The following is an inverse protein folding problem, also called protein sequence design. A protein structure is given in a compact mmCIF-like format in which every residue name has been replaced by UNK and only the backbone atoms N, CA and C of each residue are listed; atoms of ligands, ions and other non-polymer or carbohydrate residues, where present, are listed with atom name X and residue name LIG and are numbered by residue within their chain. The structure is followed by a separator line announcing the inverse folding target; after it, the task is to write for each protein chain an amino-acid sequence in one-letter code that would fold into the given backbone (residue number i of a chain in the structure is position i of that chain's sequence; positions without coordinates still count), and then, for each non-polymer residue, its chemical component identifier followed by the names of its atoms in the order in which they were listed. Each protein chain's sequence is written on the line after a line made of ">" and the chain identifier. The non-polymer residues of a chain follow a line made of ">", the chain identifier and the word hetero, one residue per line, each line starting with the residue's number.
data_IF_983830772136
#
_entry.id   IF_983830772136
#
_cell.length_a   1.000
_cell.length_b   1.000
_cell.length_c   1.000
_cell.angle_alpha   90.00
_cell.angle_beta   90.00
_cell.angle_gamma   90.00
#
_symmetry.space_group_name_H-M   'P 1'
#
loop_
_entity.id
_entity.type
_entity.pdbx_description
1 polymer ?
#
# COMPACT_ATOMS: atom_id res chain seq x y z
N UNK A 1 49.95 -19.12 2.95
CA UNK A 1 50.80 -17.81 3.63
C UNK A 1 50.40 -16.46 4.31
N UNK A 2 51.36 -16.33 4.97
CA UNK A 2 51.17 -15.68 6.16
C UNK A 2 51.31 -14.53 5.93
N UNK A 3 50.86 -13.19 6.80
CA UNK A 3 50.95 -11.91 7.52
C UNK A 3 50.78 -10.69 6.35
N UNK A 4 50.67 -9.15 6.96
CA UNK A 4 50.73 -8.93 8.13
C UNK A 4 49.43 -7.67 8.01
N UNK A 5 49.58 -7.06 9.20
CA UNK A 5 48.81 -5.94 10.13
C UNK A 5 50.01 -4.87 9.85
N UNK A 6 49.14 -3.16 9.77
CA UNK A 6 50.22 -2.48 10.03
C UNK A 6 48.85 -1.04 10.63
N UNK A 7 48.77 -1.31 11.63
CA UNK A 7 48.04 0.00 12.77
C UNK A 7 49.14 1.58 12.31
N UNK A 8 48.95 2.35 12.86
CA UNK A 8 49.40 3.44 13.09
C UNK A 8 48.04 4.77 12.71
N UNK A 9 47.98 5.65 13.28
CA UNK A 9 47.80 5.93 14.78
C UNK A 9 48.79 7.53 15.04
N UNK A 10 47.85 8.42 16.01
CA UNK A 10 48.00 9.59 16.89
C UNK A 10 47.63 10.58 15.96
N UNK A 11 46.36 11.87 16.97
CA UNK A 11 46.39 12.50 17.84
C UNK A 11 46.90 13.42 17.75
N UNK A 12 45.66 15.05 17.99
CA UNK A 12 46.33 15.80 18.70
C UNK A 12 45.25 16.96 18.68
N UNK A 13 44.30 17.48 19.30
CA UNK A 13 44.10 18.33 20.96
C UNK A 13 45.01 19.76 20.40
N UNK A 14 43.58 20.32 21.08
CA UNK A 14 44.10 21.32 21.25
C UNK A 14 42.78 22.79 21.10
N UNK A 15 41.80 23.09 22.09
CA UNK A 15 42.03 23.11 23.30
C UNK A 15 42.05 25.05 23.28
N UNK A 16 41.30 25.35 24.20
CA UNK A 16 40.89 27.00 24.74
C UNK A 16 40.03 27.83 24.03
N UNK A 17 39.57 29.12 24.71
CA UNK A 17 39.07 29.36 26.09
C UNK A 17 38.26 30.96 25.52
N UNK A 18 36.87 30.58 26.53
CA UNK A 18 36.96 31.49 27.45
C UNK A 18 36.34 33.13 27.23
N UNK A 19 35.47 33.89 27.07
CA UNK A 19 35.61 35.13 28.31
C UNK A 19 33.92 36.14 28.26
N UNK A 20 33.25 36.07 28.95
CA UNK A 20 33.55 36.88 30.40
C UNK A 20 32.87 38.39 29.51
N UNK A 21 31.23 39.28 30.19
CA UNK A 21 31.10 39.48 31.60
C UNK A 21 30.17 40.44 31.33
N UNK A 22 29.17 40.51 31.77
CA UNK A 22 28.18 42.01 32.15
C UNK A 22 26.95 41.79 32.73
N UNK A 23 26.24 41.70 33.58
CA UNK A 23 26.08 42.12 34.98
C UNK A 23 25.26 43.74 34.50
N UNK A 24 23.91 43.92 35.39
CA UNK A 24 23.32 44.99 36.21
C UNK A 24 22.10 44.80 36.02
N UNK A 25 22.18 44.15 37.14
CA UNK A 25 21.19 45.29 38.52
C UNK A 25 19.96 45.53 38.09
N UNK A 26 19.22 45.70 39.15
CA UNK A 26 18.57 46.17 40.47
C UNK A 26 17.39 46.91 39.78
N UNK A 27 15.96 47.08 40.57
CA UNK A 27 15.32 46.70 41.67
C UNK A 27 13.94 46.42 41.85
N UNK A 28 13.27 45.99 42.36
CA UNK A 28 11.93 45.99 43.40
C UNK A 28 11.41 46.88 43.94
N UNK A 29 10.31 47.95 44.62
CA UNK A 29 9.33 46.68 45.37
C UNK A 29 8.15 46.88 45.04
N UNK A 30 7.71 46.63 45.45
CA UNK A 30 6.21 46.36 47.22
C UNK A 30 4.75 47.15 46.91
N UNK A 31 4.15 46.47 47.50
CA UNK A 31 3.09 46.41 48.25
C UNK A 31 2.07 47.42 47.72
N UNK A 32 0.38 46.78 48.55
CA UNK A 32 -0.19 46.57 49.75
C UNK A 32 -1.41 45.20 49.04
N UNK A 33 -1.74 44.18 50.21
CA UNK A 33 -3.25 43.41 50.50
C UNK A 33 -4.29 44.16 51.23
N UNK A 34 -5.12 44.01 51.03
CA UNK A 34 -6.31 43.96 51.65
C UNK A 34 -7.48 42.70 51.34
N UNK A 35 -7.45 41.80 52.39
CA UNK A 35 -8.77 40.97 52.61
C UNK A 35 -9.53 41.88 53.20
N UNK A 36 -11.11 40.86 52.47
CA UNK A 36 -12.14 41.21 53.25
C UNK A 36 -13.13 40.12 53.16
N UNK A 37 -13.51 38.97 54.18
CA UNK A 37 -14.08 37.96 54.09
C UNK A 37 -15.84 38.04 54.08
N UNK A 38 -16.51 36.84 54.04
CA UNK A 38 -17.14 36.44 54.57
C UNK A 38 -18.76 36.60 53.65
N UNK A 39 -19.66 35.60 53.23
CA UNK A 39 -20.61 34.67 54.53
C UNK A 39 -21.28 33.66 53.46
N UNK A 40 -21.24 32.33 53.71
CA UNK A 40 -22.26 31.71 53.12
C UNK A 40 -24.04 31.47 52.63
N UNK A 41 -23.90 31.21 52.26
CA UNK A 41 -25.71 30.45 52.34
C UNK A 41 -25.94 29.65 51.05
N UNK A 42 -26.39 28.42 51.83
CA UNK A 42 -26.15 26.95 50.86
C UNK A 42 -27.89 27.23 50.39
N UNK A 43 -27.82 26.43 49.03
CA UNK A 43 -29.37 26.09 48.81
C UNK A 43 -29.26 24.68 48.02
N UNK A 44 -29.87 23.83 48.42
CA UNK A 44 -29.73 22.47 47.69
C UNK A 44 -30.49 22.38 46.49
N UNK A 45 -29.82 21.33 45.61
CA UNK A 45 -30.56 20.30 44.64
C UNK A 45 -31.70 21.00 43.56
N UNK A 46 -31.51 20.18 42.32
CA UNK A 46 -32.02 19.71 41.46
C UNK A 46 -31.41 19.03 40.53
N UNK A 47 -31.55 17.27 40.40
CA UNK A 47 -31.03 16.64 39.83
C UNK A 47 -31.43 17.13 38.54
N UNK A 48 -30.64 17.31 37.38
CA UNK A 48 -31.22 17.07 35.70
C UNK A 48 -30.07 16.21 34.86
N UNK A 49 -30.51 15.18 34.77
CA UNK A 49 -29.90 13.76 34.13
C UNK A 49 -29.59 14.68 32.60
N UNK A 50 -28.62 15.26 32.19
CA UNK A 50 -28.16 15.46 31.22
C UNK A 50 -27.40 14.63 30.41
N UNK A 51 -27.71 13.69 29.35
CA UNK A 51 -27.17 12.41 28.81
C UNK A 51 -26.05 12.74 28.82
N UNK A 52 -25.26 11.79 28.56
CA UNK A 52 -23.95 11.70 27.98
C UNK A 52 -23.40 12.22 26.72
N UNK A 53 -22.72 13.37 26.55
CA UNK A 53 -22.24 13.82 25.42
C UNK A 53 -21.33 12.91 24.84
N UNK A 54 -20.95 12.19 24.17
CA UNK A 54 -19.76 11.53 23.93
C UNK A 54 -18.63 12.43 23.76
N UNK A 55 -17.48 12.43 24.30
CA UNK A 55 -16.27 13.40 24.14
C UNK A 55 -15.28 12.73 22.99
N UNK A 56 -16.41 12.48 21.76
CA UNK A 56 -15.62 12.54 20.32
C UNK A 56 -15.70 13.50 19.11
N UNK A 57 -16.39 14.41 19.68
CA UNK A 57 -16.51 15.81 18.77
C UNK A 57 -15.73 16.80 18.93
N UNK A 58 -13.80 16.54 18.38
CA UNK A 58 -13.19 17.57 18.69
C UNK A 58 -11.79 16.56 18.60
N UNK A 59 -11.52 15.37 18.45
CA UNK A 59 -9.81 15.23 18.45
C UNK A 59 -9.66 14.59 16.89
N UNK A 60 -8.89 15.49 16.38
CA UNK A 60 -8.36 15.11 14.96
C UNK A 60 -7.47 14.45 14.78
N UNK A 61 -7.08 13.38 13.76
CA UNK A 61 -6.19 12.09 14.16
C UNK A 61 -5.15 12.47 12.82
N UNK A 62 -3.68 12.03 13.22
CA UNK A 62 -2.56 12.18 12.39
C UNK A 62 -2.61 10.94 11.55
N UNK A 63 -2.61 10.77 10.22
CA UNK A 63 -2.99 9.46 9.07
C UNK A 63 -1.81 9.88 8.46
N UNK A 64 -1.08 8.81 8.79
CA UNK A 64 0.27 9.10 7.53
C UNK A 64 0.02 7.93 6.44
N UNK A 65 -0.06 8.23 5.06
CA UNK A 65 -0.20 7.46 4.22
C UNK A 65 1.00 7.59 3.25
N UNK A 66 1.31 5.95 2.81
CA UNK A 66 2.58 5.64 2.29
C UNK A 66 2.26 4.83 1.00
N UNK A 67 1.93 5.71 -0.21
CA UNK A 67 2.36 4.83 -1.19
C UNK A 67 2.90 4.38 -2.45
N UNK A 68 3.23 3.02 -2.81
CA UNK A 68 4.36 2.66 -3.83
C UNK A 68 4.75 3.50 -4.66
N UNK A 69 3.36 3.64 -5.33
CA UNK A 69 3.61 4.35 -7.01
C UNK A 69 2.43 4.75 -7.50
N UNK A 70 2.33 5.56 -7.97
CA UNK A 70 1.25 6.46 -9.06
C UNK A 70 0.84 5.27 -9.92
N UNK A 71 -0.25 4.97 -9.41
CA UNK A 71 -0.93 4.07 -11.22
C UNK A 71 -2.80 3.53 -10.57
N UNK A 72 -3.66 3.37 -11.26
CA UNK A 72 -4.94 3.88 -11.19
C UNK A 72 -5.66 2.75 -10.04
N UNK A 73 -5.10 1.80 -9.59
CA UNK A 73 -5.52 0.53 -9.08
C UNK A 73 -5.29 1.56 -7.34
N UNK A 74 -3.66 2.10 -6.91
CA UNK A 74 -3.35 2.36 -5.89
C UNK A 74 -4.24 3.53 -5.45
N UNK A 75 -4.76 4.32 -6.00
CA UNK A 75 -5.21 5.71 -6.56
C UNK A 75 -6.00 5.89 -6.37
N UNK A 76 -7.22 4.33 -6.68
CA UNK A 76 -8.47 4.03 -6.27
C UNK A 76 -8.49 3.60 -4.59
N UNK A 77 -7.56 3.29 -3.92
CA UNK A 77 -7.30 2.16 -3.47
C UNK A 77 -7.35 3.40 -1.92
N UNK A 78 -6.27 4.41 -2.15
CA UNK A 78 -6.43 5.94 -1.25
C UNK A 78 -7.53 6.78 -1.34
N UNK A 79 -8.22 6.93 -2.24
CA UNK A 79 -9.46 7.50 -2.54
C UNK A 79 -10.66 7.02 -1.39
N UNK A 80 -10.46 5.94 -1.83
CA UNK A 80 -11.64 4.96 -1.17
C UNK A 80 -11.23 5.01 0.50
N UNK A 81 -10.12 4.85 0.91
CA UNK A 81 -9.67 4.80 2.44
C UNK A 81 -9.89 6.02 2.67
N UNK A 82 -9.81 7.36 1.99
CA UNK A 82 -10.17 8.52 2.77
C UNK A 82 -11.77 8.80 2.79
N UNK A 83 -12.28 8.15 1.72
CA UNK A 83 -13.62 8.31 1.88
C UNK A 83 -14.16 7.91 2.62
N UNK A 84 -14.05 6.57 3.22
CA UNK A 84 -14.60 6.09 4.13
C UNK A 84 -14.57 6.77 5.89
N UNK A 85 -13.14 7.22 6.20
CA UNK A 85 -13.25 8.29 7.24
C UNK A 85 -13.66 9.37 6.55
N UNK A 86 -14.07 10.15 5.69
CA UNK A 86 -14.53 11.18 5.73
C UNK A 86 -16.36 11.25 6.04
N UNK A 87 -16.76 9.94 5.36
CA UNK A 87 -18.39 9.28 5.55
C UNK A 87 -18.52 9.33 7.23
N UNK A 88 -18.07 8.43 7.82
CA UNK A 88 -17.85 8.20 8.87
C UNK A 88 -17.46 9.73 10.23
N UNK A 89 -17.42 10.57 9.32
CA UNK A 89 -17.52 11.98 10.05
C UNK A 89 -15.89 11.91 10.99
N UNK A 90 -15.12 11.06 10.63
CA UNK A 90 -14.15 11.48 11.78
C UNK A 90 -12.75 12.93 10.87
N UNK A 91 -12.27 13.34 11.46
CA UNK A 91 -11.79 14.77 11.44
C UNK A 91 -10.02 13.82 11.25
N UNK A 92 -9.57 14.49 10.02
CA UNK A 92 -8.25 13.34 9.97
C UNK A 92 -7.36 14.55 9.40
N UNK A 93 -6.25 14.60 9.89
CA UNK A 93 -4.48 15.39 8.87
C UNK A 93 -4.34 14.29 8.40
N UNK A 94 -4.07 14.44 6.98
CA UNK A 94 -3.16 13.48 5.89
C UNK A 94 -1.65 13.62 5.70
N UNK A 95 -0.93 13.24 6.24
CA UNK A 95 0.47 12.84 5.61
C UNK A 95 0.57 11.92 4.65
N UNK A 96 0.38 12.62 3.49
CA UNK A 96 0.39 11.61 2.07
C UNK A 96 1.65 11.58 1.56
N UNK A 97 2.41 10.39 1.23
CA UNK A 97 3.71 10.32 0.65
C UNK A 97 3.45 9.12 -0.55
N UNK A 98 4.10 9.41 -1.77
CA UNK A 98 4.76 8.86 -2.72
C UNK A 98 6.10 8.24 -2.86
N UNK A 99 6.41 6.85 -2.85
CA UNK A 99 7.99 6.29 -2.97
C UNK A 99 8.28 6.43 -4.35
N UNK A 100 7.25 6.63 -5.64
CA UNK A 100 7.42 6.69 -6.88
C UNK A 100 8.01 5.11 -7.32
N UNK A 101 8.02 4.20 -6.71
CA UNK A 101 8.30 2.94 -7.15
C UNK A 101 9.49 2.48 -6.50
N UNK A 102 10.26 3.52 -5.88
CA UNK A 102 11.67 3.23 -5.01
C UNK A 102 11.24 2.69 -3.38
N UNK A 103 11.98 1.16 -3.27
CA UNK A 103 11.57 0.97 -2.22
C UNK A 103 12.85 1.07 -1.15
N UNK A 104 13.69 2.05 -1.33
CA UNK A 104 14.42 2.74 -0.45
C UNK A 104 13.92 3.96 -0.40
N UNK A 105 13.16 4.54 -0.92
CA UNK A 105 12.41 5.67 -0.64
C UNK A 105 11.05 5.56 0.24
N UNK A 106 10.63 4.11 -0.05
CA UNK A 106 9.61 3.35 1.07
C UNK A 106 10.09 3.72 2.52
N UNK A 107 11.68 2.86 2.54
CA UNK A 107 12.05 2.76 3.99
C UNK A 107 12.47 4.40 4.54
N UNK A 108 12.43 5.54 3.66
CA UNK A 108 12.92 6.61 4.15
C UNK A 108 11.61 7.54 4.81
N UNK A 109 10.65 7.18 3.85
CA UNK A 109 9.22 7.56 4.14
C UNK A 109 8.43 6.96 5.30
N UNK A 110 8.59 5.67 5.55
CA UNK A 110 8.40 4.62 6.78
C UNK A 110 8.94 5.69 7.67
N UNK A 111 9.73 5.53 8.10
CA UNK A 111 11.00 6.51 9.33
C UNK A 111 10.11 7.49 9.49
N UNK A 112 10.02 8.52 8.64
CA UNK A 112 9.58 9.89 8.81
C UNK A 112 8.27 9.67 8.90
N UNK A 113 7.11 9.44 8.73
CA UNK A 113 5.85 8.92 9.24
C UNK A 113 5.48 8.66 11.01
N UNK A 114 6.30 7.19 10.64
CA UNK A 114 6.97 7.03 12.47
C UNK A 114 7.24 8.40 13.09
N UNK A 115 7.99 9.01 12.83
CA UNK A 115 8.64 10.29 13.66
C UNK A 115 7.83 11.07 13.73
N UNK A 116 6.83 11.26 12.65
CA UNK A 116 5.76 12.36 12.61
C UNK A 116 4.80 12.09 13.53
N UNK A 117 4.70 11.44 14.51
CA UNK A 117 3.95 10.68 15.65
C UNK A 117 2.31 10.93 14.82
N UNK A 118 2.02 9.82 14.34
CA UNK A 118 1.17 9.65 12.96
C UNK A 118 0.08 8.28 14.32
N UNK A 119 -1.44 9.09 15.04
CA UNK A 119 -2.08 8.12 14.72
C UNK A 119 -2.29 6.34 14.35
N UNK A 120 -2.12 6.68 13.13
CA UNK A 120 -1.72 5.31 12.52
C UNK A 120 -1.56 5.84 10.81
N UNK A 121 -0.89 4.18 10.59
CA UNK A 121 -0.46 4.55 8.79
C UNK A 121 -1.29 3.74 8.25
N UNK A 122 -1.37 3.90 6.89
CA UNK A 122 -2.11 3.26 5.91
C UNK A 122 -0.97 3.08 4.61
N UNK A 123 -0.40 2.26 4.52
CA UNK A 123 0.52 1.27 3.79
C UNK A 123 -0.29 0.76 2.11
N UNK A 124 0.01 1.64 1.48
CA UNK A 124 -0.68 1.10 -0.18
C UNK A 124 0.49 0.39 -0.83
N UNK A 125 0.03 -0.98 -1.10
CA UNK A 125 0.91 -1.70 -1.58
C UNK A 125 2.05 -2.63 -0.86
N UNK A 126 2.45 -4.23 -1.17
CA UNK A 126 3.31 -4.87 -0.56
C UNK A 126 4.63 -4.34 0.28
N UNK A 127 5.88 -3.52 -0.84
CA UNK A 127 6.76 -3.09 -0.45
C UNK A 127 6.33 -1.92 0.64
N UNK A 128 5.80 -0.82 0.18
CA UNK A 128 5.29 -0.01 1.19
C UNK A 128 4.54 -0.52 2.50
N UNK A 129 4.47 -1.84 2.73
CA UNK A 129 3.63 -1.96 3.69
C UNK A 129 4.72 -3.08 4.77
N UNK A 130 5.72 -3.59 4.41
CA UNK A 130 6.92 -3.91 4.17
C UNK A 130 8.00 -3.17 5.14
N UNK A 131 7.54 -2.13 4.44
CA UNK A 131 8.67 -0.35 4.58
C UNK A 131 8.17 0.07 6.50
N UNK A 132 6.65 -0.07 6.31
CA UNK A 132 6.70 0.65 7.55
C UNK A 132 6.36 -0.74 8.77
N UNK A 133 5.82 -1.52 8.50
CA UNK A 133 5.95 -2.91 9.61
C UNK A 133 7.72 -2.74 10.17
N UNK A 134 8.50 -2.71 9.08
CA UNK A 134 9.63 -3.09 9.71
C UNK A 134 10.19 -2.07 10.38
N UNK A 135 9.31 -0.66 10.50
CA UNK A 135 10.44 0.55 11.48
C UNK A 135 9.24 0.71 12.69
N UNK A 136 8.30 0.20 12.88
CA UNK A 136 7.69 0.11 13.96
C UNK A 136 6.26 -0.79 14.20
N UNK A 137 6.20 -1.25 15.55
CA UNK A 137 5.72 -2.34 16.28
C UNK A 137 4.41 -2.12 17.35
N UNK A 138 4.09 -0.69 17.19
CA UNK A 138 3.24 0.24 18.06
C UNK A 138 2.04 0.81 17.02
N UNK A 139 2.64 1.81 16.21
CA UNK A 139 1.60 1.92 15.63
C UNK A 139 0.58 1.85 14.58
N UNK A 140 -0.31 1.40 14.86
CA UNK A 140 -1.59 0.81 13.88
C UNK A 140 -0.98 0.83 12.41
N UNK A 141 -0.98 -0.24 11.29
CA UNK A 141 -1.02 -0.44 10.47
C UNK A 141 -2.06 -0.98 9.62
N UNK A 142 -2.15 -0.34 8.99
CA UNK A 142 -3.31 -0.76 7.93
C UNK A 142 -2.85 -0.98 6.41
N UNK A 143 -3.03 -1.54 5.95
CA UNK A 143 -2.57 -2.41 4.72
C UNK A 143 -3.89 -2.48 3.28
N UNK A 144 -3.35 -2.16 2.20
CA UNK A 144 -4.04 -2.52 1.26
C UNK A 144 -3.42 -2.68 -0.35
N UNK A 145 -4.13 -3.32 -1.21
CA UNK A 145 -3.78 -3.40 -2.26
C UNK A 145 -2.06 -4.39 -2.02
N UNK A 146 -2.40 -5.22 -0.92
CA UNK A 146 -0.94 -6.53 -0.61
C UNK A 146 -1.90 -7.62 -0.98
N UNK A 147 -1.18 -8.53 -1.82
CA UNK A 147 -2.20 -9.95 -2.23
C UNK A 147 -1.61 -10.60 -1.30
N UNK A 148 -0.85 -11.07 -0.36
CA UNK A 148 -1.16 -11.85 1.25
C UNK A 148 -0.52 -11.37 2.02
N UNK A 149 -0.46 -11.05 3.11
CA UNK A 149 -0.28 -10.30 4.14
C UNK A 149 0.80 -10.87 4.98
N UNK A 150 0.11 -12.21 4.95
CA UNK A 150 0.65 -13.65 5.86
C UNK A 150 1.79 -13.99 4.57
N UNK A 151 1.45 -14.21 3.72
CA UNK A 151 2.86 -14.64 2.76
C UNK A 151 3.63 -13.45 2.62
N UNK A 152 3.75 -12.18 3.00
CA UNK A 152 4.44 -10.82 2.99
C UNK A 152 5.41 -10.97 3.94
N UNK A 153 5.24 -11.86 5.00
CA UNK A 153 5.56 -11.93 6.58
C UNK A 153 4.90 -10.78 7.22
N UNK A 154 4.04 -10.26 7.44
CA UNK A 154 3.36 -8.89 7.55
C UNK A 154 2.42 -9.26 9.08
N UNK A 155 2.05 -10.08 8.68
CA UNK A 155 1.16 -10.94 9.87
C UNK A 155 1.38 -12.60 10.28
N UNK A 156 1.10 -12.76 11.10
CA UNK A 156 1.01 -14.31 12.03
C UNK A 156 0.17 -15.43 10.79
N UNK A 157 -1.31 -14.99 10.95
CA UNK A 157 -2.02 -15.47 9.78
C UNK A 157 -3.34 -14.41 9.02
N UNK A 158 -3.75 -14.49 8.54
CA UNK A 158 -4.42 -13.34 7.56
C UNK A 158 -5.87 -13.23 8.30
N UNK A 159 -5.88 -14.83 9.20
CA UNK A 159 -7.44 -14.79 10.26
C UNK A 159 -7.38 -14.31 11.44
N UNK A 160 -6.16 -14.06 11.94
CA UNK A 160 -5.56 -13.82 13.35
C UNK A 160 -3.88 -12.95 12.51
N UNK A 161 -3.95 -11.83 12.78
CA UNK A 161 -2.70 -11.14 12.88
C UNK A 161 -1.91 -10.82 13.62
N UNK A 162 -2.40 -11.09 15.13
CA UNK A 162 -1.43 -11.22 15.96
C UNK A 162 -0.54 -9.99 16.12
N UNK A 163 -0.18 -8.80 15.60
CA UNK A 163 0.86 -7.67 15.25
C UNK A 163 -0.17 -6.15 15.49
N UNK A 164 0.67 -5.23 15.17
CA UNK A 164 0.15 -3.86 14.84
C UNK A 164 0.03 -4.16 13.19
N UNK A 165 -0.34 -4.61 12.18
CA UNK A 165 -1.07 -4.67 10.90
C UNK A 165 -2.17 -5.52 10.94
N UNK A 166 -2.85 -4.85 10.11
CA UNK A 166 -4.42 -5.93 9.72
C UNK A 166 -4.20 -4.71 8.29
N UNK A 167 -5.63 -4.78 7.57
CA UNK A 167 -6.25 -4.18 6.60
C UNK A 167 -6.64 -5.30 5.60
N UNK A 168 -6.41 -5.16 4.14
CA UNK A 168 -7.42 -5.79 3.39
C UNK A 168 -6.29 -6.15 2.52
N UNK A 169 -6.64 -7.16 1.21
CA UNK A 169 -6.15 -8.21 0.28
C UNK A 169 -6.80 -7.57 -0.83
N UNK A 170 -6.06 -7.77 -1.73
CA UNK A 170 -6.20 -7.69 -3.19
C UNK A 170 -6.24 -8.97 -4.12
N UNK A 171 -5.85 -10.03 -3.20
CA UNK A 171 -5.46 -11.59 -4.36
C UNK A 171 -6.65 -11.51 -4.87
N UNK A 172 -6.60 -11.92 -6.15
CA UNK A 172 -7.00 -11.36 -7.58
C UNK A 172 -7.34 -13.16 -7.81
N UNK A 173 -8.47 -13.41 -8.89
CA UNK A 173 -8.79 -14.79 -8.87
C UNK A 173 -7.57 -15.42 -10.14
N UNK A 174 -6.16 -15.47 -9.93
CA UNK A 174 -5.03 -15.49 -10.81
C UNK A 174 -5.37 -16.92 -11.71
N UNK A 175 -6.12 -18.29 -11.13
CA UNK A 175 -6.53 -18.90 -12.19
C UNK A 175 -7.75 -18.95 -12.95
N UNK A 176 -8.58 -18.23 -12.77
CA UNK A 176 -9.90 -17.78 -13.07
C UNK A 176 -9.15 -17.26 -14.88
N UNK A 177 -8.37 -15.83 -14.21
CA UNK A 177 -7.31 -14.99 -15.25
C UNK A 177 -6.64 -16.05 -16.68
N UNK A 178 -6.11 -17.28 -16.29
CA UNK A 178 -5.52 -18.10 -16.99
C UNK A 178 -6.67 -19.21 -16.93
N UNK A 179 -7.96 -19.35 -17.02
CA UNK A 179 -8.73 -19.64 -17.45
C UNK A 179 -9.60 -19.01 -18.72
N UNK A 180 -9.34 -17.45 -18.96
CA UNK A 180 -10.17 -16.39 -19.49
C UNK A 180 -9.55 -16.03 -20.09
N UNK A 181 -8.02 -16.41 -20.88
CA UNK A 181 -6.82 -16.59 -21.25
C UNK A 181 -7.13 -17.51 -22.30
N UNK A 182 -7.19 -19.07 -21.90
CA UNK A 182 -7.58 -20.05 -22.53
C UNK A 182 -8.44 -19.84 -23.48
N UNK A 183 -10.00 -19.36 -22.81
CA UNK A 183 -11.44 -18.87 -24.01
C UNK A 183 -11.12 -17.93 -24.74
N UNK A 184 -10.10 -16.58 -24.48
CA UNK A 184 -9.98 -16.05 -25.35
C UNK A 184 -9.01 -16.66 -26.76
N UNK A 185 -7.67 -17.31 -26.55
CA UNK A 185 -6.73 -17.73 -27.05
C UNK A 185 -6.59 -19.26 -26.95
N UNK A 186 -8.04 -20.15 -27.23
CA UNK A 186 -7.52 -21.28 -27.54
C UNK A 186 -6.32 -22.05 -27.89
N UNK A 187 -5.78 -21.75 -29.00
CA UNK A 187 -4.45 -22.11 -29.52
C UNK A 187 -2.81 -22.08 -28.71
N UNK A 188 -2.89 -21.00 -27.97
CA UNK A 188 -1.92 -20.62 -26.74
C UNK A 188 -1.10 -21.59 -26.35
N UNK A 189 0.45 -21.75 -26.80
CA UNK A 189 1.32 -22.93 -26.06
C UNK A 189 2.09 -22.02 -25.41
N UNK A 190 2.42 -20.90 -25.70
CA UNK A 190 3.78 -20.60 -24.58
C UNK A 190 3.47 -19.12 -23.68
N UNK A 191 3.13 -19.02 -22.64
CA UNK A 191 2.78 -17.93 -21.99
C UNK A 191 4.29 -17.20 -21.09
N UNK A 192 4.81 -15.70 -21.66
CA UNK A 192 4.95 -14.86 -20.84
C UNK A 192 4.97 -14.32 -19.36
N UNK A 193 5.29 -14.83 -18.53
CA UNK A 193 5.27 -14.14 -17.33
C UNK A 193 6.31 -12.87 -17.14
N UNK A 194 5.26 -12.07 -17.44
CA UNK A 194 5.92 -10.11 -17.15
C UNK A 194 6.43 -9.76 -15.42
N UNK A 195 7.01 -10.01 -14.72
CA UNK A 195 6.97 -9.74 -13.43
C UNK A 195 7.93 -8.64 -12.36
N UNK A 196 7.68 -7.96 -11.49
CA UNK A 196 8.55 -7.36 -10.80
C UNK A 196 9.66 -8.61 -9.31
N UNK A 197 10.57 -8.96 -9.32
CA UNK A 197 11.39 -9.93 -9.09
C UNK A 197 11.60 -9.08 -7.61
N UNK A 198 11.46 -8.08 -7.38
CA UNK A 198 11.18 -7.06 -6.01
C UNK A 198 10.24 -7.05 -5.46
N UNK A 199 9.18 -7.78 -5.91
CA UNK A 199 8.06 -7.43 -5.28
C UNK A 199 7.63 -8.76 -5.02
N UNK A 200 7.47 -8.76 -3.43
CA UNK A 200 6.89 -10.53 -3.07
C UNK A 200 5.66 -10.82 -3.40
N UNK A 201 4.50 -9.74 -3.54
CA UNK A 201 3.19 -10.22 -4.34
C UNK A 201 3.33 -10.79 -5.58
N UNK A 202 4.52 -10.08 -6.37
CA UNK A 202 4.32 -10.46 -8.09
C UNK A 202 4.92 -11.99 -8.06
N UNK A 203 5.84 -11.97 -7.22
CA UNK A 203 6.36 -13.48 -7.14
C UNK A 203 5.58 -14.33 -7.16
N UNK A 204 4.79 -14.25 -5.75
CA UNK A 204 3.68 -15.26 -5.34
C UNK A 204 2.65 -15.52 -6.34
N UNK A 205 2.07 -14.64 -7.23
CA UNK A 205 1.03 -14.78 -7.67
C UNK A 205 1.65 -15.09 -9.07
N UNK A 206 3.10 -14.85 -9.62
CA UNK A 206 3.95 -15.97 -10.34
C UNK A 206 3.95 -17.00 -10.40
N UNK A 207 4.26 -17.59 -9.54
CA UNK A 207 4.24 -19.03 -9.22
C UNK A 207 2.42 -19.67 -8.82
N UNK A 208 1.39 -18.96 -8.94
CA UNK A 208 -0.02 -19.44 -9.13
C UNK A 208 0.05 -19.30 -10.10
N UNK A 209 0.33 -18.31 -10.94
CA UNK A 209 0.10 -18.79 -12.51
C UNK A 209 0.78 -20.05 -13.23
N UNK A 210 2.19 -20.19 -12.90
CA UNK A 210 2.70 -21.08 -13.24
C UNK A 210 1.83 -22.82 -12.88
N UNK A 211 1.29 -22.68 -11.87
CA UNK A 211 0.47 -23.82 -10.96
C UNK A 211 -0.86 -24.24 -12.47
N UNK A 212 -1.49 -23.57 -12.38
CA UNK A 212 -2.32 -22.82 -13.72
C UNK A 212 -2.28 -23.42 -14.94
N UNK A 213 -1.47 -22.93 -15.14
CA UNK A 213 -0.50 -23.34 -16.47
C UNK A 213 0.04 -24.35 -16.97
N UNK A 214 0.37 -24.94 -15.61
CA UNK A 214 0.95 -26.31 -15.88
C UNK A 214 -0.41 -27.62 -15.85
N UNK A 215 -0.93 -26.82 -14.60
CA UNK A 215 -2.78 -27.68 -14.75
C UNK A 215 -3.12 -27.78 -16.22
N UNK A 216 -2.66 -26.75 -17.39
CA UNK A 216 -3.71 -26.33 -18.35
C UNK A 216 -2.78 -27.26 -19.64
N UNK A 217 -1.87 -27.97 -19.15
CA UNK A 217 -0.51 -28.45 -19.94
C UNK A 217 -0.09 -27.22 -20.81
N UNK A 218 0.21 -25.78 -20.52
CA UNK A 218 0.52 -24.57 -21.67
C UNK A 218 2.42 -24.12 -21.10
N UNK A 219 3.22 -23.72 -21.52
CA UNK A 219 4.26 -23.87 -21.31
C UNK A 219 4.13 -22.17 -20.96
N UNK A 220 5.80 -21.98 -20.22
CA UNK A 220 5.78 -20.60 -20.03
C UNK A 220 6.97 -20.28 -19.82
N UNK A 221 6.87 -18.72 -19.94
CA UNK A 221 8.71 -18.16 -19.36
C UNK A 221 8.40 -17.37 -18.47
N UNK A 222 9.68 -16.82 -17.22
CA UNK A 222 9.51 -16.00 -16.62
C UNK A 222 10.48 -14.95 -17.56
N UNK A 223 10.05 -13.64 -17.25
CA UNK A 223 10.30 -12.46 -17.78
C UNK A 223 10.16 -11.43 -16.51
N UNK A 224 11.44 -11.24 -16.16
CA UNK A 224 11.81 -10.55 -14.88
C UNK A 224 12.26 -9.09 -14.99
N UNK A 225 11.41 -7.46 -14.36
CA UNK A 225 11.96 -6.61 -14.43
C UNK A 225 12.59 -6.42 -12.64
N UNK A 226 13.49 -5.57 -13.14
CA UNK A 226 13.79 -4.87 -11.21
C UNK A 226 13.77 -3.01 -11.46
N UNK A 227 13.61 -2.63 -12.22
CA UNK A 227 13.18 -1.30 -11.89
C UNK A 227 12.08 -0.69 -13.58
N UNK A 228 11.52 0.07 -13.61
CA UNK A 228 10.68 0.50 -15.01
C UNK A 228 11.03 0.95 -15.96
N UNK A 229 12.66 1.10 -16.01
CA UNK A 229 13.95 1.58 -17.04
C UNK A 229 13.50 0.12 -18.23
N UNK A 230 13.78 -0.77 -17.75
CA UNK A 230 13.80 -2.49 -18.03
C UNK A 230 12.61 -2.67 -19.05
N UNK A 231 11.61 -2.31 -18.68
CA UNK A 231 10.01 -2.93 -18.80
C UNK A 231 10.49 -2.92 -20.93
N UNK A 232 10.24 -1.93 -21.28
CA UNK A 232 10.62 -2.28 -22.79
C UNK A 232 11.29 -3.16 -23.43
N UNK A 233 12.41 -3.15 -22.74
CA UNK A 233 13.64 -3.90 -23.25
C UNK A 233 13.11 -5.53 -22.88
N UNK A 234 12.51 -5.51 -21.87
CA UNK A 234 11.80 -6.68 -21.61
C UNK A 234 10.93 -7.41 -22.56
N UNK A 235 9.94 -6.87 -22.53
CA UNK A 235 8.43 -7.40 -23.16
C UNK A 235 9.06 -6.91 -24.82
N UNK A 236 10.26 -6.40 -25.30
CA UNK A 236 11.11 -6.30 -26.53
C UNK A 236 11.52 -7.75 -27.09
N UNK A 237 12.24 -8.65 -25.77
CA UNK A 237 12.92 -9.74 -25.87
C UNK A 237 12.29 -10.58 -26.00
N UNK A 238 10.79 -10.61 -25.61
CA UNK A 238 9.36 -11.95 -25.68
C UNK A 238 8.96 -11.98 -27.38
N UNK A 239 8.93 -10.98 -27.81
CA UNK A 239 8.76 -10.60 -29.67
C UNK A 239 9.12 -12.31 -30.04
N UNK A 240 8.00 -13.12 -30.89
CA UNK A 240 8.27 -14.06 -31.45
C UNK A 240 8.79 -15.17 -30.57
N UNK A 241 8.60 -15.12 -28.96
CA UNK A 241 9.44 -15.72 -27.76
C UNK A 241 8.20 -16.52 -26.85
N UNK A 242 6.46 -15.87 -28.08
CA UNK A 242 5.38 -16.21 -26.53
C UNK A 242 4.42 -15.82 -27.83
N UNK A 243 3.09 -16.30 -26.87
CA UNK A 243 1.85 -16.14 -27.99
C UNK A 243 0.96 -15.35 -26.66
N UNK A 244 1.64 -15.16 -25.75
CA UNK A 244 0.59 -14.53 -24.62
C UNK A 244 1.61 -13.85 -23.83
N UNK A 245 1.35 -12.78 -22.98
CA UNK A 245 1.50 -12.60 -22.40
C UNK A 245 0.84 -12.13 -20.91
N UNK A 246 1.01 -12.69 -19.49
CA UNK A 246 0.59 -12.98 -18.33
C UNK A 246 0.87 -12.02 -17.38
N UNK A 247 0.94 -10.47 -16.93
CA UNK A 247 0.98 -10.18 -15.94
C UNK A 247 0.20 -10.28 -14.52
N UNK A 248 0.56 -10.68 -13.81
CA UNK A 248 -0.24 -10.33 -12.13
C UNK A 248 -1.08 -8.65 -11.78
N UNK A 249 -1.07 -9.09 -10.94
CA UNK A 249 -1.14 -7.14 -9.57
C UNK A 249 0.26 -6.60 -9.24
N UNK A 250 1.13 -6.22 -10.18
CA UNK A 250 2.63 -6.11 -10.17
C UNK A 250 2.37 -4.43 -10.20
N UNK A 251 3.01 -3.61 -9.23
CA UNK A 251 2.75 -2.30 -9.39
C UNK A 251 3.98 -1.50 -10.30
N UNK A 252 4.81 -2.21 -10.01
CA UNK A 252 6.56 -1.85 -11.54
C UNK A 252 5.59 -1.65 -12.47
N UNK A 253 5.03 -2.76 -13.36
CA UNK A 253 4.77 -3.31 -14.47
C UNK A 253 2.87 -2.44 -14.70
N UNK A 254 2.42 -2.11 -13.81
CA UNK A 254 0.82 -1.52 -13.64
C UNK A 254 1.26 -0.12 -13.96
N UNK A 255 2.53 0.60 -13.11
CA UNK A 255 2.76 2.00 -13.78
C UNK A 255 3.25 1.97 -14.94
N UNK A 256 3.99 0.88 -15.39
CA UNK A 256 4.52 0.92 -17.04
C UNK A 256 3.75 0.30 -18.10
N UNK A 257 2.41 0.04 -17.84
CA UNK A 257 1.49 -0.57 -18.56
C UNK A 257 1.47 -0.61 -19.85
N UNK A 258 1.33 0.63 -19.85
CA UNK A 258 1.64 1.63 -20.92
C UNK A 258 2.47 1.31 -22.20
N UNK A 259 3.69 1.27 -21.85
CA UNK A 259 4.73 0.52 -22.33
C UNK A 259 4.44 -0.41 -22.74
N UNK A 260 4.13 -1.58 -22.08
CA UNK A 260 4.06 -2.85 -22.31
C UNK A 260 3.07 -3.96 -23.55
N UNK A 261 1.91 -2.67 -23.37
CA UNK A 261 0.72 -2.36 -24.39
C UNK A 261 1.53 -2.14 -25.51
N UNK A 262 1.89 -1.01 -25.62
CA UNK A 262 2.63 -0.43 -27.11
C UNK A 262 3.35 -1.41 -27.61
N UNK A 263 4.17 -2.24 -27.29
CA UNK A 263 5.21 -3.27 -27.72
C UNK A 263 4.63 -4.67 -27.62
N UNK A 264 3.56 -5.07 -27.14
CA UNK A 264 2.87 -6.25 -27.16
C UNK A 264 1.67 -5.81 -28.05
N UNK A 265 0.95 -4.77 -28.26
CA UNK A 265 -0.20 -4.59 -29.31
C UNK A 265 0.55 -4.72 -30.66
N UNK A 266 1.91 -3.76 -30.77
CA UNK A 266 2.36 -3.76 -32.19
C UNK A 266 2.96 -4.79 -32.72
N UNK A 267 3.40 -5.90 -31.81
CA UNK A 267 3.36 -6.77 -32.34
C UNK A 267 2.66 -8.31 -32.24
N UNK A 268 1.42 -7.64 -31.87
CA UNK A 268 0.61 -8.60 -31.89
C UNK A 268 0.43 -9.32 -30.77
N UNK A 269 0.85 -9.73 -29.70
CA UNK A 269 1.11 -10.28 -28.75
C UNK A 269 -0.04 -9.78 -27.41
N UNK A 270 -1.34 -10.75 -27.13
CA UNK A 270 -2.05 -10.14 -26.31
C UNK A 270 -1.77 -10.05 -25.20
N UNK A 271 -2.29 -8.97 -23.99
CA UNK A 271 -1.64 -8.87 -22.62
C UNK A 271 -3.35 -9.71 -21.51
N UNK A 272 -2.99 -10.39 -21.04
CA UNK A 272 -3.97 -11.15 -19.53
C UNK A 272 -3.54 -10.32 -18.19
N UNK A 273 -3.81 -9.78 -17.59
CA UNK A 273 -3.16 -8.64 -16.68
C UNK A 273 -4.14 -8.80 -15.39
N UNK A 274 -3.45 -8.33 -14.46
CA UNK A 274 -3.90 -9.33 -12.78
C UNK A 274 -5.31 -7.94 -12.43
N UNK A 275 -5.05 -6.71 -12.87
CA UNK A 275 -6.36 -5.55 -12.45
C UNK A 275 -6.14 -4.95 -13.95
N UNK A 276 -7.91 -3.78 -13.55
CA UNK A 276 -8.52 -3.58 -14.37
C UNK A 276 -7.93 -2.09 -15.06
N UNK A 277 -6.82 -1.02 -14.44
CA UNK A 277 -6.42 -0.11 -14.65
C UNK A 277 -5.08 -0.47 -15.87
N UNK A 278 -4.48 -1.90 -15.37
CA UNK A 278 -3.66 -2.49 -16.44
C UNK A 278 -4.77 -2.53 -18.02
N UNK A 279 -5.86 -2.49 -17.80
CA UNK A 279 -6.82 -3.09 -19.26
C UNK A 279 -7.05 -1.77 -19.39
N UNK A 280 -7.00 -0.23 -18.91
CA UNK A 280 -7.56 0.50 -19.15
C UNK A 280 -6.09 1.14 -19.77
N UNK A 281 -4.95 0.79 -19.50
CA UNK A 281 -3.89 1.40 -19.94
C UNK A 281 -3.70 0.28 -21.25
N UNK A 282 -4.34 -0.25 -21.85
CA UNK A 282 -3.80 -1.17 -23.09
C UNK A 282 -3.77 -2.71 -22.90
N UNK A 283 -4.14 -3.39 -21.81
CA UNK A 283 -4.42 -4.92 -21.74
C UNK A 283 -5.36 -5.09 -22.38
N UNK A 284 -5.47 -6.18 -22.97
CA UNK A 284 -6.72 -7.00 -23.09
C UNK A 284 -7.45 -7.57 -22.16
N UNK A 285 -7.45 -7.94 -21.32
CA UNK A 285 -8.30 -8.19 -20.08
C UNK A 285 -7.87 -8.88 -18.74
N UNK A 286 -9.19 -8.96 -17.95
CA UNK A 286 -8.67 -9.31 -16.47
C UNK A 286 -9.82 -9.95 -16.09
N UNK A 287 -10.05 -10.09 -14.89
CA UNK A 287 -10.95 -10.63 -13.64
C UNK A 287 -10.30 -9.47 -12.76
N UNK A 288 -10.91 -8.56 -12.47
CA UNK A 288 -10.84 -7.63 -11.64
C UNK A 288 -11.42 -7.58 -10.44
N UNK A 289 -11.49 -7.02 -9.08
CA UNK A 289 -11.20 -6.57 -8.22
C UNK A 289 -11.41 -4.54 -8.20
N UNK A 290 -12.54 -4.29 -7.14
CA UNK A 290 -13.15 -2.99 -7.25
C UNK A 290 -11.75 -2.16 -5.81
N UNK A 291 -10.64 -1.71 -6.55
CA UNK A 291 -9.64 -1.08 -5.31
C UNK A 291 -10.30 0.02 -4.93
N UNK A 292 -11.21 0.70 -5.23
CA UNK A 292 -11.74 1.33 -4.11
C UNK A 292 -12.49 1.32 -3.12
N UNK A 293 -12.98 -0.16 -3.29
CA UNK A 293 -14.08 -0.73 -2.21
C UNK A 293 -12.87 -1.40 -1.36
N UNK A 294 -11.63 -1.88 -1.66
CA UNK A 294 -10.43 -2.64 -0.63
C UNK A 294 -10.44 -1.35 0.37
N UNK A 295 -9.98 -0.05 -0.92
CA UNK A 295 -9.44 1.10 0.64
C UNK A 295 -10.66 1.38 1.47
N UNK A 296 -11.66 1.43 1.22
CA UNK A 296 -12.68 2.06 1.79
C UNK A 296 -13.29 0.89 2.87
N UNK A 297 -12.96 -0.32 2.95
CA UNK A 297 -13.55 -1.30 4.03
C UNK A 297 -11.96 -1.10 4.81
N UNK A 298 -10.49 -0.95 4.33
CA UNK A 298 -9.68 -0.53 5.12
C UNK A 298 -9.67 0.93 6.11
N UNK A 299 -10.54 1.72 5.43
CA UNK A 299 -10.49 3.01 6.31
C UNK A 299 -11.78 2.98 7.22
N UNK A 300 -12.94 1.46 6.88
CA UNK A 300 -14.10 1.32 7.76
C UNK A 300 -13.22 0.82 9.38
N UNK A 301 -12.35 -0.03 8.81
CA UNK A 301 -11.11 -0.45 9.66
C UNK A 301 -10.47 0.46 10.87
N UNK A 302 -10.23 1.65 9.67
CA UNK A 302 -9.59 2.76 10.85
C UNK A 302 -10.34 3.17 11.11
N UNK A 303 -11.45 3.77 10.94
CA UNK A 303 -12.55 4.14 12.26
C UNK A 303 -12.91 2.94 12.91
N UNK A 304 -13.14 2.04 13.42
CA UNK A 304 -12.96 1.47 14.24
C UNK A 304 -11.74 1.51 15.28
N UNK A 305 -10.54 1.72 15.01
CA UNK A 305 -9.76 1.40 15.68
C UNK A 305 -9.31 2.65 16.47
N UNK A 306 -9.40 4.02 15.43
CA UNK A 306 -9.08 5.02 16.09
C UNK A 306 -10.79 5.96 16.62
N UNK A 307 -11.67 5.44 16.71
CA UNK A 307 -13.15 5.74 17.64
C UNK A 307 -13.49 5.00 18.32
N UNK A 308 -13.95 3.52 18.38
CA UNK A 308 -14.22 2.41 18.93
C UNK A 308 -13.35 1.81 19.91
N UNK A 309 -11.89 2.00 19.70
CA UNK A 309 -11.22 1.31 20.73
C UNK A 309 -10.97 -0.39 20.11
N UNK A 310 -11.36 -0.62 18.81
CA UNK A 310 -10.84 -1.79 18.04
C UNK A 310 -9.44 -2.26 17.96
N UNK A 311 -9.01 -3.52 18.71
CA UNK A 311 -8.12 -3.99 18.82
C UNK A 311 -7.27 -4.10 17.29
N UNK A 312 -6.56 -4.04 16.72
CA UNK A 312 -5.87 -4.13 15.31
C UNK A 312 -5.65 -5.64 15.60
N UNK A 313 -4.76 -6.22 16.73
CA UNK A 313 -4.52 -7.55 16.86
C UNK A 313 -5.16 -8.31 16.29
N UNK A 314 -6.66 -8.40 16.63
CA UNK A 314 -7.88 -9.13 16.44
C UNK A 314 -8.32 -9.10 15.20
N UNK A 315 -7.87 -7.71 14.85
CA UNK A 315 -8.89 -7.52 13.10
C UNK A 315 -8.26 -8.66 12.26
N UNK A 316 -9.43 -8.74 11.38
CA UNK A 316 -8.82 -10.19 10.50
C UNK A 316 -8.62 -9.32 9.37
N UNK A 317 -7.52 -9.92 8.30
CA UNK A 317 -7.43 -9.42 6.73
C UNK A 317 -9.24 -9.72 6.24
N UNK A 318 -9.38 -8.35 5.67
CA UNK A 318 -10.33 -8.16 5.09
C UNK A 318 -10.36 -8.80 3.42
N UNK A 319 -11.80 -9.55 2.87
CA UNK A 319 -11.71 -9.85 1.60
C UNK A 319 -12.41 -9.56 0.98
N UNK A 320 -12.55 -8.87 -0.65
CA UNK A 320 -13.82 -8.91 -0.98
C UNK A 320 -14.48 -10.10 -1.74
N UNK A 321 -15.51 -10.00 -1.97
CA UNK A 321 -16.65 -11.51 -1.77
C UNK A 321 -15.75 -11.83 -3.17
N UNK A 322 -15.70 -13.12 -3.59
CA UNK A 322 -15.20 -13.05 -4.90
C UNK A 322 -15.91 -13.00 -6.01
N UNK A 323 -17.52 -13.24 -5.62
CA UNK A 323 -18.78 -12.72 -6.68
C UNK A 323 -18.52 -11.74 -7.22
N UNK A 324 -18.07 -10.52 -6.31
CA UNK A 324 -17.67 -9.15 -6.86
C UNK A 324 -16.51 -8.95 -7.85
N UNK A 325 -15.56 -10.17 -8.34
CA UNK A 325 -14.58 -10.28 -9.16
C UNK A 325 -15.46 -9.71 -11.05
N UNK A 326 -14.70 -8.59 -11.10
CA UNK A 326 -15.71 -8.19 -12.67
C UNK A 326 -14.48 -8.61 -13.92
N UNK A 327 -15.17 -8.92 -14.90
CA UNK A 327 -14.83 -9.22 -16.17
C UNK A 327 -14.86 -7.89 -17.12
N UNK A 328 -13.47 -7.21 -16.82
CA UNK A 328 -12.79 -6.45 -17.89
C UNK A 328 -12.54 -6.63 -19.41
N UNK A 329 -12.68 -6.02 -20.14
CA UNK A 329 -12.24 -6.45 -21.59
C UNK A 329 -12.02 -4.72 -22.29
N UNK A 330 -10.84 -4.66 -23.21
CA UNK A 330 -10.48 -3.79 -23.59
C UNK A 330 -10.71 -4.25 -25.03
N UNK A 331 -12.15 -3.67 -25.64
CA UNK A 331 -12.42 -3.50 -26.98
C UNK A 331 -11.69 -2.98 -28.18
N UNK A 332 -11.08 -2.06 -28.12
CA UNK A 332 -10.19 -1.25 -28.76
C UNK A 332 -8.86 -2.77 -28.90
N UNK A 333 -8.41 -2.84 -28.01
CA UNK A 333 -7.33 -3.53 -27.87
C UNK A 333 -7.14 -4.91 -29.08
N UNK A 334 -9.06 -5.36 -28.46
CA UNK A 334 -9.12 -7.12 -29.14
C UNK A 334 -9.23 -6.54 -30.62
N UNK A 335 -9.63 -5.77 -30.78
CA UNK A 335 -10.02 -5.11 -32.22
C UNK A 335 -8.52 -4.78 -33.05
N UNK A 336 -7.79 -3.97 -32.47
CA UNK A 336 -6.67 -4.54 -32.66
C UNK A 336 -5.72 -5.52 -33.15
N UNK A 337 -5.72 -5.90 -32.13
CA UNK A 337 -5.04 -7.90 -32.31
C UNK A 337 -5.84 -9.02 -33.36
N UNK A 338 -6.81 -8.63 -34.10
CA UNK A 338 -7.70 -9.07 -33.99
C UNK A 338 -8.48 -10.35 -33.60
N UNK A 339 -9.14 -9.86 -32.01
CA UNK A 339 -9.10 -11.22 -31.30
C UNK A 339 -10.46 -10.76 -31.32
N UNK A 340 -11.56 -12.12 -31.47
CA UNK A 340 -13.26 -12.07 -31.14
C UNK A 340 -13.20 -12.16 -29.66
N UNK A 341 -13.75 -11.16 -28.86
CA UNK A 341 -14.32 -11.44 -27.80
C UNK A 341 -15.92 -11.29 -27.51
N UNK A 342 -16.78 -11.79 -28.63
CA UNK A 342 -18.04 -12.17 -28.55
C UNK A 342 -18.67 -13.12 -27.61
N UNK A 343 -18.09 -14.08 -27.41
CA UNK A 343 -18.21 -14.89 -26.35
C UNK A 343 -17.92 -14.97 -25.00
N UNK A 344 -17.59 -13.39 -24.64
CA UNK A 344 -17.39 -13.42 -23.08
C UNK A 344 -18.45 -12.72 -22.71
N UNK A 345 -19.04 -11.98 -22.97
CA UNK A 345 -20.60 -11.49 -22.75
C UNK A 345 -21.36 -12.50 -22.18
#
# INVERSE_FOLDING_TARGET
>A
MKMTKKMMGLVLAGVLAASMTGCGKKADPAATATAVETTEETKAAEETKAAGETEAAGKTYKIGVLQLVQHTALDKTNEGFVAALKDAGVSCEFDQQNAAGDQSACQTIANTLVNNGNDLIFAIATPAAQAVAGVTDSIPILVSAVTDPAASDLVDSNEAPNCNVSGTSDLTPVKEQIDLMQKILPDVKTVGLLYCSAEANSVLQAEMAKEALDTAGIAYKDYTVSSSNEIQTVVESMVGNVDCIYTPTDNMIAAGMTTVAMVANENKIPTIVGEEGMVDAGGLATYGIDYYQLGYMAGEQAVAILTEGADIKTMPIGYLDASKCTLKVNEETAKELGIDISGLK
#
